data_IF_918736775014
#
_entry.id   IF_918736775014
#
_cell.length_a   1.000
_cell.length_b   1.000
_cell.length_c   1.000
_cell.angle_alpha   90.00
_cell.angle_beta   90.00
_cell.angle_gamma   90.00
#
_symmetry.space_group_name_H-M   'P 1'
#
loop_
_entity.id
_entity.type
_entity.pdbx_description
1 polymer ?
#
# COMPACT_ATOMS: atom_id res chain seq x y z
N UNK A 1 5.10 2.87 -12.33
CA UNK A 1 4.15 1.85 -11.84
C UNK A 1 3.08 2.65 -11.09
N UNK A 2 1.97 3.39 -11.89
CA UNK A 2 0.82 3.53 -10.71
C UNK A 2 -0.05 2.68 -10.23
N UNK A 3 -0.43 2.26 -9.35
CA UNK A 3 -1.70 1.63 -8.60
C UNK A 3 -2.70 2.09 -8.34
N UNK A 4 -3.98 1.97 -8.97
CA UNK A 4 -5.08 2.72 -8.63
C UNK A 4 -6.11 1.82 -7.17
N UNK A 5 -5.88 2.09 -6.20
CA UNK A 5 -6.68 1.35 -4.99
C UNK A 5 -8.14 2.19 -4.83
N UNK A 6 -8.95 1.22 -4.18
CA UNK A 6 -10.41 1.57 -3.93
C UNK A 6 -10.85 0.97 -2.87
N UNK A 7 -10.94 1.44 -1.71
CA UNK A 7 -11.24 0.64 -0.28
C UNK A 7 -12.90 0.59 -0.65
N UNK A 8 -13.31 -0.73 -0.64
CA UNK A 8 -14.49 -1.09 -0.61
C UNK A 8 -15.00 -1.76 0.86
N UNK A 9 -16.20 -0.70 1.47
CA UNK A 9 -16.47 -0.50 2.94
C UNK A 9 -17.90 -1.10 2.82
N UNK A 10 -18.37 -2.23 3.50
CA UNK A 10 -19.23 -2.80 3.72
C UNK A 10 -20.32 -2.36 5.10
N UNK A 11 -21.00 -1.05 4.96
CA UNK A 11 -21.52 -0.51 5.95
C UNK A 11 -20.77 1.17 5.93
N UNK A 12 -21.70 1.68 7.09
CA UNK A 12 -20.92 2.99 6.93
C UNK A 12 -20.09 3.22 8.35
N UNK A 13 -19.32 2.87 8.92
CA UNK A 13 -18.92 2.69 10.08
C UNK A 13 -18.39 3.93 10.49
N UNK A 14 -18.84 5.15 11.73
CA UNK A 14 -18.47 6.36 11.48
C UNK A 14 -16.94 6.56 12.23
N UNK A 15 -16.44 5.47 13.05
CA UNK A 15 -15.39 5.22 13.73
C UNK A 15 -14.10 3.97 12.93
N UNK A 16 -14.51 4.03 11.58
CA UNK A 16 -13.17 3.33 11.19
C UNK A 16 -12.19 3.94 10.56
N UNK A 17 -10.92 3.60 11.20
CA UNK A 17 -9.57 4.11 10.44
C UNK A 17 -9.13 3.02 10.18
N UNK A 18 -8.41 3.50 8.83
CA UNK A 18 -7.82 2.80 7.89
C UNK A 18 -6.00 2.93 7.90
N UNK A 19 -5.52 2.26 8.09
CA UNK A 19 -3.61 2.42 7.95
C UNK A 19 -3.28 1.29 6.91
N UNK A 20 -2.20 1.75 6.17
CA UNK A 20 -1.59 1.36 5.10
C UNK A 20 -0.45 0.51 5.49
N UNK A 21 0.32 -0.12 5.06
CA UNK A 21 1.37 -0.16 5.65
C UNK A 21 2.18 -1.17 4.03
N UNK A 22 3.73 -1.40 3.92
CA UNK A 22 4.21 -2.12 2.79
C UNK A 22 5.37 -2.45 3.33
N UNK A 23 5.63 -3.68 2.51
CA UNK A 23 7.21 -4.76 2.66
C UNK A 23 7.80 -4.62 1.58
N UNK A 24 9.11 -4.76 1.42
CA UNK A 24 9.56 -4.82 0.19
C UNK A 24 10.61 -6.40 0.35
N UNK A 25 10.23 -7.37 -0.35
CA UNK A 25 11.08 -8.72 -0.34
C UNK A 25 11.68 -8.72 -1.42
N UNK A 26 11.73 -8.74 -2.60
CA UNK A 26 13.02 -8.51 -3.38
C UNK A 26 12.70 -7.50 -4.52
N UNK A 27 14.19 -7.29 -4.51
CA UNK A 27 14.54 -5.79 -5.15
C UNK A 27 14.26 -4.54 -4.61
N UNK A 28 15.00 -3.63 -4.96
CA UNK A 28 15.07 -2.52 -4.25
C UNK A 28 13.67 -1.56 -5.10
N UNK A 29 12.99 -0.73 -4.42
CA UNK A 29 12.13 0.18 -5.04
C UNK A 29 11.80 1.41 -4.02
N UNK A 30 10.68 2.11 -4.30
CA UNK A 30 10.59 2.96 -3.51
C UNK A 30 8.82 3.31 -3.74
N UNK A 31 8.20 2.75 -2.50
CA UNK A 31 6.51 3.35 -2.76
C UNK A 31 6.05 4.53 -2.42
N UNK A 32 5.07 5.16 -3.20
CA UNK A 32 4.65 6.55 -2.90
C UNK A 32 3.49 6.32 -3.02
N UNK A 33 2.63 7.30 -2.13
CA UNK A 33 1.40 7.43 -2.08
C UNK A 33 0.40 8.65 -3.10
N UNK A 34 -0.45 9.19 -3.53
CA UNK A 34 -0.35 10.14 -4.44
C UNK A 34 -0.43 11.42 -3.60
N UNK A 35 -0.59 11.75 -2.26
CA UNK A 35 -0.44 12.25 -1.23
C UNK A 35 1.19 13.62 -1.08
N UNK A 36 1.87 12.71 -1.31
CA UNK A 36 3.19 12.89 -1.09
C UNK A 36 3.86 11.75 -0.35
N UNK A 37 3.10 11.48 0.58
CA UNK A 37 4.22 10.65 1.12
C UNK A 37 4.69 9.50 0.70
N UNK A 38 6.09 9.40 1.08
CA UNK A 38 6.92 8.36 0.74
C UNK A 38 7.13 7.11 1.97
N UNK A 39 6.41 6.30 1.57
CA UNK A 39 6.63 5.03 2.71
C UNK A 39 7.56 4.22 2.61
N UNK A 40 8.20 4.23 4.29
CA UNK A 40 9.21 3.67 4.77
C UNK A 40 8.62 2.02 5.31
N UNK A 41 9.52 1.58 4.53
CA UNK A 41 9.37 -0.43 5.08
C UNK A 41 8.64 -0.82 6.43
N UNK A 42 7.53 -1.05 6.49
CA UNK A 42 7.40 -1.78 7.79
C UNK A 42 6.21 -0.35 8.87
N UNK A 43 6.63 0.68 8.04
CA UNK A 43 5.91 1.87 9.04
C UNK A 43 4.28 2.09 8.29
N UNK A 44 3.48 2.14 9.64
CA UNK A 44 2.12 2.60 8.84
C UNK A 44 2.02 4.09 8.68
N UNK A 45 1.22 4.26 8.21
CA UNK A 45 0.54 5.35 7.50
C UNK A 45 -1.00 5.41 7.90
N UNK A 46 -1.75 6.62 7.88
CA UNK A 46 -3.20 6.75 8.07
C UNK A 46 -3.66 6.57 6.89
N UNK A 47 -4.81 6.15 5.93
CA UNK A 47 -4.96 6.29 4.87
C UNK A 47 -6.15 6.95 4.97
N UNK A 48 -6.27 8.00 4.59
CA UNK A 48 -7.76 8.81 5.08
C UNK A 48 -8.56 8.80 3.74
N UNK A 49 -8.27 8.16 2.08
CA UNK A 49 -9.75 8.40 1.31
C UNK A 49 -9.64 6.96 0.89
N UNK A 50 -10.81 6.34 0.50
CA UNK A 50 -11.56 5.90 0.22
C UNK A 50 -10.64 4.98 -1.02
N UNK A 51 -9.97 6.01 -2.20
CA UNK A 51 -9.52 6.00 -3.65
C UNK A 51 -8.30 6.44 -3.40
N UNK A 52 -7.14 6.23 -3.88
CA UNK A 52 -5.97 6.37 -3.44
C UNK A 52 -5.05 5.71 -4.96
N UNK A 53 -3.72 6.31 -4.90
CA UNK A 53 -3.26 5.85 -5.94
C UNK A 53 -1.45 5.24 -5.09
N UNK A 54 -0.93 4.99 -5.59
CA UNK A 54 0.49 4.27 -5.25
C UNK A 54 1.18 4.23 -6.57
N UNK A 55 2.48 4.72 -6.00
CA UNK A 55 3.31 4.93 -7.51
C UNK A 55 4.90 4.22 -6.93
N UNK A 56 4.81 2.95 -7.38
CA UNK A 56 6.10 2.48 -7.53
C UNK A 56 7.42 2.57 -8.61
N UNK A 57 8.39 2.69 -7.82
CA UNK A 57 9.12 3.03 -8.72
C UNK A 57 10.60 1.96 -8.48
N UNK A 58 10.76 1.30 -9.34
CA UNK A 58 12.13 -0.04 -9.28
C UNK A 58 13.07 0.67 -9.52
N UNK A 59 14.26 -0.10 -8.71
CA UNK A 59 15.44 0.27 -9.06
C UNK A 59 16.34 -0.75 -9.03
N UNK A 60 17.07 -0.71 -10.37
CA UNK A 60 17.74 -2.55 -11.04
C UNK A 60 16.90 -3.12 -12.15
N UNK A 61 17.61 -3.96 -12.64
CA UNK A 61 17.14 -5.34 -13.36
C UNK A 61 16.34 -6.18 -12.43
N UNK A 62 16.59 -6.32 -11.77
CA UNK A 62 16.19 -7.84 -10.60
C UNK A 62 14.65 -7.56 -10.33
N UNK A 63 14.47 -8.90 -10.24
CA UNK A 63 13.09 -9.22 -9.71
C UNK A 63 12.46 -8.43 -8.89
N UNK A 64 11.08 -7.67 -8.61
CA UNK A 64 10.91 -6.84 -7.46
C UNK A 64 9.52 -7.66 -7.14
N UNK A 65 9.24 -8.10 -5.82
CA UNK A 65 8.61 -8.25 -5.09
C UNK A 65 8.11 -7.37 -3.72
N UNK A 66 6.99 -7.21 -3.67
CA UNK A 66 6.12 -6.67 -2.25
C UNK A 66 5.06 -6.38 -1.88
N UNK A 67 4.60 -6.27 -0.98
CA UNK A 67 3.10 -6.45 -0.02
C UNK A 67 2.70 -5.35 0.36
N UNK A 68 1.39 -4.95 -0.29
CA UNK A 68 0.80 -3.64 0.65
C UNK A 68 -0.77 -3.98 1.44
N UNK A 69 -0.53 -3.76 2.44
CA UNK A 69 -1.39 -4.16 3.52
C UNK A 69 -2.11 -2.86 4.38
N UNK A 70 -3.51 -3.43 4.07
CA UNK A 70 -4.24 -2.38 4.41
C UNK A 70 -5.16 -2.58 5.80
N UNK A 71 -5.27 -2.37 7.02
CA UNK A 71 -5.67 -2.69 8.22
C UNK A 71 -6.67 -1.57 8.66
N UNK A 72 -7.30 -2.07 9.09
CA UNK A 72 -8.22 -1.20 10.04
C UNK A 72 -8.37 -1.53 11.53
N UNK A 73 -9.25 -0.03 12.36
CA UNK A 73 -8.94 -0.52 13.89
C UNK A 73 -9.81 -1.51 14.57
N UNK A 74 -10.25 -2.60 14.21
CA UNK A 74 -11.40 -3.46 14.82
C UNK A 74 -10.67 -4.94 13.90
N UNK A 75 -9.29 -5.11 13.69
CA UNK A 75 -8.36 -6.57 13.67
C UNK A 75 -8.45 -6.68 12.14
N UNK A 76 -8.90 -6.05 11.09
CA UNK A 76 -9.20 -6.56 9.50
C UNK A 76 -8.25 -6.05 8.54
N UNK A 77 -7.59 -7.39 8.40
CA UNK A 77 -6.52 -7.01 7.26
C UNK A 77 -6.32 -7.35 5.68
N UNK A 78 -6.04 -6.95 4.90
CA UNK A 78 -6.37 -6.70 3.28
C UNK A 78 -5.12 -6.79 2.96
N UNK A 79 -4.42 -7.63 2.14
CA UNK A 79 -3.17 -8.11 1.79
C UNK A 79 -3.03 -7.97 0.48
N UNK A 80 -2.52 -7.06 -0.60
CA UNK A 80 -1.92 -7.03 -2.11
C UNK A 80 -0.56 -7.24 -2.27
N UNK A 81 -0.41 -8.37 -3.18
CA UNK A 81 1.22 -8.81 -3.10
C UNK A 81 1.32 -8.26 -4.55
N UNK A 82 2.32 -8.04 -5.52
CA UNK A 82 2.78 -7.22 -6.47
C UNK A 82 4.34 -8.34 -6.50
N UNK A 83 3.87 -8.46 -7.80
CA UNK A 83 5.19 -9.82 -8.27
C UNK A 83 5.35 -9.31 -9.70
N UNK A 84 7.04 -8.77 -9.99
CA UNK A 84 6.96 -8.48 -11.44
C UNK A 84 8.63 -8.72 -11.75
N UNK A 85 8.91 -8.72 -12.67
CA UNK A 85 10.37 -8.47 -13.76
C UNK A 85 10.36 -7.53 -14.06
N UNK A 86 11.61 -6.95 -13.90
CA UNK A 86 11.76 -5.54 -14.59
C UNK A 86 12.79 -5.67 -15.55
#
# INVERSE_FOLDING_TARGET
MEIRCELKKTGDFANTLYTIRYFQFEGEGTLKMDNGITFLPNDRYLLENEKFRLYYTAQGDEAHNFIVVVEDNFGNSYELEFDFNN
#
